data_IF_593746554688
#
_entry.id   IF_593746554688
#
_cell.length_a   1.000
_cell.length_b   1.000
_cell.length_c   1.000
_cell.angle_alpha   90.00
_cell.angle_beta   90.00
_cell.angle_gamma   90.00
#
_symmetry.space_group_name_H-M   'P 1'
#
loop_
_entity.id
_entity.type
_entity.pdbx_description
1 polymer ?
#
# COMPACT_ATOMS: atom_id res chain seq x y z
N UNK A 1 -16.61 4.70 25.03
CA UNK A 1 -16.98 2.89 24.85
C UNK A 1 -16.62 2.11 23.84
N UNK A 2 -15.43 1.13 23.98
CA UNK A 2 -14.16 0.58 23.48
C UNK A 2 -15.48 0.16 22.27
N UNK A 3 -14.95 0.26 21.17
CA UNK A 3 -15.25 -0.10 19.47
C UNK A 3 -15.12 -1.39 19.61
N UNK A 4 -15.71 -2.01 19.40
CA UNK A 4 -15.57 -4.07 19.50
C UNK A 4 -14.77 -3.69 18.33
N UNK A 5 -13.63 -4.40 17.96
CA UNK A 5 -12.48 -4.57 17.12
C UNK A 5 -13.24 -5.79 16.31
N UNK A 6 -13.16 -5.19 14.62
CA UNK A 6 -13.66 -5.93 13.70
C UNK A 6 -12.50 -6.81 13.21
N UNK A 7 -12.95 -7.79 12.85
CA UNK A 7 -11.21 -8.76 12.47
C UNK A 7 -12.14 -9.39 10.76
N UNK A 8 -10.91 -9.37 9.67
CA UNK A 8 -11.59 -9.52 8.23
C UNK A 8 -10.34 -10.77 8.20
N UNK A 9 -10.61 -11.88 7.60
CA UNK A 9 -9.83 -13.14 7.37
C UNK A 9 -10.26 -13.00 5.78
N UNK A 10 -8.63 -12.99 4.84
CA UNK A 10 -7.71 -13.15 3.49
C UNK A 10 -7.12 -14.23 3.25
N UNK A 11 -7.22 -15.30 2.37
CA UNK A 11 -6.25 -16.34 1.54
C UNK A 11 -5.58 -15.39 0.75
N UNK A 12 -4.20 -15.84 1.18
CA UNK A 12 -3.22 -15.34 0.13
C UNK A 12 -2.64 -16.37 -0.36
N UNK A 13 -2.93 -16.40 -1.73
CA UNK A 13 -1.88 -17.78 -2.46
C UNK A 13 -0.22 -17.28 -2.65
N UNK A 14 -0.02 -18.07 -3.27
CA UNK A 14 1.94 -17.92 -3.47
C UNK A 14 1.93 -16.90 -4.60
N UNK A 15 2.62 -16.09 -4.40
CA UNK A 15 2.84 -15.20 -5.33
C UNK A 15 1.99 -13.73 -4.63
N UNK A 16 0.91 -13.36 -4.25
CA UNK A 16 0.22 -12.83 -3.62
C UNK A 16 1.37 -11.36 -2.87
N UNK A 17 0.63 -10.28 -3.00
CA UNK A 17 1.26 -9.40 -2.07
C UNK A 17 0.25 -8.58 -1.50
N UNK A 18 0.32 -8.82 -0.29
CA UNK A 18 0.03 -7.60 1.13
C UNK A 18 0.46 -6.44 1.27
N UNK A 19 -0.07 -5.39 0.64
CA UNK A 19 0.63 -3.90 1.21
C UNK A 19 -0.42 -3.21 2.20
N UNK A 20 -0.07 -3.12 3.45
CA UNK A 20 -0.76 -1.92 4.78
C UNK A 20 0.21 -0.99 4.69
N UNK A 21 -0.31 0.14 4.52
CA UNK A 21 -0.37 1.61 4.47
C UNK A 21 -0.95 2.37 5.76
N UNK A 22 -0.44 3.70 6.33
CA UNK A 22 -1.21 4.71 7.11
C UNK A 22 -2.08 5.64 5.78
N UNK A 23 -2.53 6.14 6.23
CA UNK A 23 -3.59 7.08 5.53
C UNK A 23 -2.57 8.33 5.04
N UNK A 24 -1.53 8.90 5.44
CA UNK A 24 -0.46 9.72 5.10
C UNK A 24 0.42 9.63 3.48
N UNK A 25 -0.17 7.79 3.14
CA UNK A 25 0.84 7.60 2.10
C UNK A 25 -0.69 7.82 0.64
N UNK A 26 -1.67 7.69 1.48
CA UNK A 26 -3.14 8.69 0.29
C UNK A 26 -3.37 9.92 -0.04
N UNK A 27 -3.35 10.65 1.20
CA UNK A 27 -3.90 11.47 1.78
C UNK A 27 -2.67 12.87 1.26
N UNK A 28 -3.15 13.53 0.62
CA UNK A 28 -2.47 14.77 -0.28
C UNK A 28 -3.52 15.84 -0.15
N UNK A 29 -2.93 17.31 0.20
CA UNK A 29 -4.05 18.46 0.62
C UNK A 29 -4.82 18.76 -0.91
N UNK A 30 -4.56 18.41 -1.92
CA UNK A 30 -5.47 18.67 -3.16
C UNK A 30 -5.77 17.23 -4.13
N UNK A 31 -5.86 16.29 -3.84
CA UNK A 31 -6.40 14.86 -4.12
C UNK A 31 -7.07 14.42 -3.76
N UNK A 32 -8.16 13.87 -4.34
CA UNK A 32 -8.85 12.42 -3.66
C UNK A 32 -8.60 11.37 -3.61
N UNK A 33 -9.08 10.98 -2.41
CA UNK A 33 -8.46 9.54 -1.90
C UNK A 33 -9.04 8.68 -2.33
N UNK A 34 -9.95 8.77 -3.68
CA UNK A 34 -10.21 7.80 -4.31
C UNK A 34 -9.02 7.21 -5.79
N UNK A 35 -8.76 8.66 -6.16
CA UNK A 35 -7.77 8.50 -7.23
C UNK A 35 -6.70 8.54 -6.71
N UNK A 36 -6.11 8.68 -5.66
CA UNK A 36 -4.85 8.58 -5.22
C UNK A 36 -4.95 6.81 -4.66
N UNK A 37 -5.80 6.10 -4.34
CA UNK A 37 -6.07 4.75 -4.20
C UNK A 37 -5.93 3.88 -5.42
N UNK A 38 -6.64 4.45 -6.47
CA UNK A 38 -6.55 3.65 -7.22
C UNK A 38 -4.85 3.81 -7.93
N UNK A 39 -4.29 5.05 -8.53
CA UNK A 39 -3.30 5.24 -8.55
C UNK A 39 -1.83 4.58 -7.78
N UNK A 40 -1.95 4.27 -6.34
CA UNK A 40 -1.09 3.35 -6.03
C UNK A 40 -1.75 1.74 -6.45
N UNK A 41 -2.88 1.44 -6.27
CA UNK A 41 -3.11 -0.04 -7.19
C UNK A 41 -2.60 -0.24 -8.05
N UNK A 42 -2.92 0.96 -9.52
CA UNK A 42 -2.24 0.78 -10.46
C UNK A 42 -0.78 0.53 -10.35
N UNK A 43 -0.07 1.29 -9.81
CA UNK A 43 1.29 0.79 -9.34
C UNK A 43 1.81 -0.43 -9.28
N UNK A 44 1.44 -0.27 -7.64
CA UNK A 44 1.48 -1.95 -7.46
C UNK A 44 1.39 -3.02 -8.06
N UNK A 45 0.23 -3.29 -8.94
CA UNK A 45 -0.01 -3.99 -10.09
C UNK A 45 1.07 -4.37 -11.81
N UNK A 46 1.55 -2.88 -11.71
CA UNK A 46 2.40 -2.80 -13.08
C UNK A 46 3.93 -3.57 -12.46
N UNK A 47 4.34 -3.21 -11.06
CA UNK A 47 5.37 -3.58 -10.53
C UNK A 47 5.47 -5.01 -9.93
N UNK A 48 4.24 -5.14 -9.74
CA UNK A 48 3.97 -7.01 -9.65
C UNK A 48 3.80 -7.56 -10.86
N UNK A 49 3.35 -7.11 -11.72
CA UNK A 49 3.51 -7.87 -12.98
C UNK A 49 4.82 -7.69 -14.03
N UNK A 50 5.66 -6.54 -13.62
CA UNK A 50 7.46 -6.68 -13.84
C UNK A 50 7.97 -7.45 -12.97
N UNK A 51 7.40 -8.39 -12.45
CA UNK A 51 8.57 -9.92 -11.61
C UNK A 51 9.22 -8.69 -10.53
N UNK A 52 8.94 -7.22 -10.03
CA UNK A 52 9.52 -6.55 -9.29
C UNK A 52 10.30 -7.15 -7.91
N UNK A 53 11.12 -6.86 -6.80
CA UNK A 53 11.29 -6.97 -5.55
C UNK A 53 10.67 -6.63 -4.97
N UNK A 54 10.04 -6.90 -3.73
CA UNK A 54 9.44 -6.08 -2.78
C UNK A 54 9.76 -4.84 -2.34
N UNK A 55 10.83 -4.74 -2.21
CA UNK A 55 11.89 -3.72 -1.56
C UNK A 55 11.89 -2.64 -2.87
N UNK A 56 11.89 -2.88 -4.25
CA UNK A 56 11.39 -1.79 -5.39
C UNK A 56 10.20 -1.29 -5.13
N UNK A 57 9.08 -2.07 -5.00
CA UNK A 57 7.88 -1.76 -4.95
C UNK A 57 7.64 -0.56 -3.96
N UNK A 58 8.26 -0.89 -2.42
CA UNK A 58 7.98 -0.28 -1.54
C UNK A 58 8.89 1.34 -1.43
N UNK A 59 9.86 1.09 -2.11
CA UNK A 59 10.66 2.53 -3.00
C UNK A 59 10.29 2.89 -3.48
N UNK A 60 9.35 2.35 -4.29
CA UNK A 60 8.58 3.41 -5.34
C UNK A 60 7.49 3.88 -5.14
N UNK A 61 6.85 3.62 -4.06
CA UNK A 61 5.72 3.83 -3.42
C UNK A 61 5.90 4.96 -2.89
N UNK A 62 6.69 4.90 -2.10
CA UNK A 62 7.35 6.21 -1.03
C UNK A 62 7.99 7.13 -1.75
N UNK A 63 8.72 6.76 -2.62
CA UNK A 63 9.15 7.91 -3.17
C UNK A 63 8.26 9.44 -3.93
N UNK A 64 6.78 8.81 -3.87
CA UNK A 64 6.03 9.58 -4.74
C UNK A 64 4.79 10.61 -3.90
N UNK A 65 5.22 10.40 -2.36
CA UNK A 65 4.80 10.58 -1.61
C UNK A 65 5.39 12.46 -1.40
N UNK A 66 4.99 13.63 -1.43
CA UNK A 66 5.85 14.85 -0.89
C UNK A 66 6.05 15.03 0.38
N UNK A 67 7.04 14.97 1.02
CA UNK A 67 7.00 15.14 2.04
C UNK A 67 6.58 16.23 3.02
N UNK A 68 5.78 15.98 4.13
CA UNK A 68 5.71 17.11 4.97
C UNK A 68 4.30 17.50 5.92
N UNK A 69 3.62 16.29 5.78
CA UNK A 69 2.29 16.38 6.24
C UNK A 69 2.02 15.62 7.82
N UNK A 70 2.15 14.61 7.06
CA UNK A 70 1.77 13.13 8.08
C UNK A 70 2.72 11.94 8.42
N UNK A 71 2.78 11.73 9.04
CA UNK A 71 4.04 9.76 8.92
C UNK A 71 3.40 8.60 8.06
N UNK A 72 4.16 8.27 7.73
CA UNK A 72 4.31 7.67 6.33
C UNK A 72 4.47 6.17 6.90
N UNK A 73 3.92 5.14 6.98
CA UNK A 73 4.61 4.14 7.58
C UNK A 73 3.86 3.18 6.61
N UNK A 74 4.97 1.88 5.54
CA UNK A 74 4.21 0.99 4.66
C UNK A 74 4.94 -0.44 5.28
N UNK A 75 4.23 -1.47 5.18
CA UNK A 75 4.71 -3.12 5.24
C UNK A 75 3.82 -3.92 3.76
N UNK A 76 4.74 -4.13 3.24
CA UNK A 76 4.88 -5.01 2.33
C UNK A 76 5.19 -6.57 2.78
N UNK A 77 4.05 -7.60 2.18
CA UNK A 77 4.77 -9.08 2.67
C UNK A 77 4.24 -9.73 0.74
N UNK A 78 5.35 -10.36 0.48
CA UNK A 78 4.67 -11.72 -0.31
C UNK A 78 4.81 -12.73 -0.12
N UNK A 79 3.29 -13.67 -0.01
CA UNK A 79 3.38 -15.11 0.49
C UNK A 79 4.50 -15.74 -0.60
N UNK A 80 5.69 -16.64 0.01
CA UNK A 80 6.55 -17.33 -0.94
C UNK A 80 6.04 -18.86 -1.28
N UNK A 81 5.01 -19.22 -0.26
CA UNK A 81 4.71 -20.35 0.30
C UNK A 81 5.86 -21.56 0.92
#
# INVERSE_FOLDING_TARGET
TREARSSTKLFLAKGDTLFLYTDGLVEIPEARITDRIAHLRARVESLHRDGRPLEALVRDVVAHVRAGKDDIAVIAFRATG
#
